data_IF_440109167556
#
_entry.id   IF_440109167556
#
_cell.length_a   1.000
_cell.length_b   1.000
_cell.length_c   1.000
_cell.angle_alpha   90.00
_cell.angle_beta   90.00
_cell.angle_gamma   90.00
#
_symmetry.space_group_name_H-M   'P 1'
#
loop_
_entity.id
_entity.type
_entity.pdbx_description
1 polymer ?
#
# COMPACT_ATOMS: atom_id res chain seq x y z
N UNK A 1 26.49 60.16 9.83
CA UNK A 1 26.02 60.04 8.59
C UNK A 1 25.49 58.62 8.37
N UNK A 2 24.86 57.15 8.15
CA UNK A 2 24.61 56.67 7.88
C UNK A 2 24.69 55.08 8.95
N UNK A 3 23.07 54.71 9.54
CA UNK A 3 22.87 53.71 10.19
C UNK A 3 22.36 52.88 9.03
N UNK A 4 22.90 51.56 8.78
CA UNK A 4 22.45 50.59 8.47
C UNK A 4 22.05 49.69 8.84
N UNK A 5 20.68 49.73 9.25
CA UNK A 5 20.00 48.40 9.60
C UNK A 5 20.05 47.39 8.25
N UNK A 6 20.60 46.49 8.58
CA UNK A 6 20.66 45.02 7.69
C UNK A 6 19.16 44.49 8.29
N UNK A 7 18.36 44.47 7.10
CA UNK A 7 16.99 43.75 7.58
C UNK A 7 17.50 42.11 7.47
N UNK A 8 17.51 40.89 8.26
CA UNK A 8 17.43 39.74 8.01
C UNK A 8 16.60 39.09 6.90
N UNK A 9 15.95 39.39 6.30
CA UNK A 9 14.85 38.51 5.51
C UNK A 9 15.32 37.25 5.83
N UNK A 10 13.70 36.64 6.53
CA UNK A 10 14.41 35.00 7.03
C UNK A 10 13.39 34.85 5.57
N UNK A 11 13.85 34.21 4.74
CA UNK A 11 12.85 33.47 3.73
C UNK A 11 12.20 31.86 4.19
N UNK A 12 11.51 31.39 4.65
CA UNK A 12 10.71 30.56 5.37
C UNK A 12 10.13 29.70 4.03
N UNK A 13 11.11 29.09 3.30
CA UNK A 13 10.61 27.78 2.20
C UNK A 13 9.72 27.31 3.48
N UNK A 14 8.65 27.14 2.68
CA UNK A 14 7.31 26.04 3.13
C UNK A 14 8.08 24.53 2.19
N UNK A 15 8.89 23.80 2.58
CA UNK A 15 8.67 22.42 1.83
C UNK A 15 6.90 22.31 1.92
N UNK A 16 6.67 22.07 0.97
CA UNK A 16 5.39 21.65 0.19
C UNK A 16 5.73 20.41 0.21
N UNK A 17 5.19 19.63 1.29
CA UNK A 17 5.23 17.80 1.54
C UNK A 17 4.17 17.84 -0.13
N UNK A 18 5.12 17.61 -1.46
CA UNK A 18 4.61 17.07 -2.64
C UNK A 18 4.29 15.23 -2.32
N UNK A 19 2.90 15.32 -2.11
CA UNK A 19 2.45 14.20 -1.85
C UNK A 19 2.95 13.37 -3.28
N UNK A 20 3.45 11.97 -2.68
CA UNK A 20 4.45 11.42 -3.67
C UNK A 20 3.61 10.22 -3.98
N UNK A 21 3.65 10.03 -5.41
CA UNK A 21 2.58 9.23 -6.28
C UNK A 21 3.46 8.12 -6.24
N UNK A 22 3.56 7.38 -4.63
CA UNK A 22 4.11 6.08 -5.20
C UNK A 22 3.25 4.97 -4.14
N UNK A 23 3.06 3.59 -4.27
CA UNK A 23 2.62 2.77 -3.62
C UNK A 23 3.19 2.64 -1.82
N UNK A 24 4.39 3.25 -1.74
CA UNK A 24 4.52 3.06 -0.46
C UNK A 24 3.71 4.25 0.52
N UNK A 25 3.43 3.77 1.57
CA UNK A 25 2.51 4.10 3.06
C UNK A 25 1.74 3.00 3.02
N UNK A 26 0.80 3.80 4.16
CA UNK A 26 -0.16 2.91 5.04
C UNK A 26 -1.42 2.95 4.20
N UNK A 27 -2.16 2.00 4.05
CA UNK A 27 -3.26 2.54 3.09
C UNK A 27 -4.58 1.21 3.99
N UNK A 28 -5.45 1.32 3.74
CA UNK A 28 -7.22 0.99 4.16
C UNK A 28 -7.77 0.37 2.78
N UNK A 29 -7.17 -1.08 2.50
CA UNK A 29 -8.35 -1.84 2.17
C UNK A 29 -10.12 -1.45 1.92
N UNK A 30 -10.20 -1.77 0.73
CA UNK A 30 -12.03 -1.63 1.24
C UNK A 30 -12.71 -2.79 0.39
N UNK A 31 -13.60 -3.38 0.61
CA UNK A 31 -14.46 -4.57 -0.14
C UNK A 31 -15.44 -3.59 -1.00
N UNK A 32 -15.41 -4.09 -2.08
CA UNK A 32 -16.35 -3.13 -3.04
C UNK A 32 -17.65 -3.02 -3.45
N UNK A 33 -17.88 -4.23 -2.52
CA UNK A 33 -19.52 -4.89 -2.86
C UNK A 33 -20.21 -4.04 -1.66
N UNK A 34 -19.64 -3.96 -0.46
CA UNK A 34 -19.79 -3.55 1.45
C UNK A 34 -19.86 -2.21 1.60
N UNK A 35 -17.99 -1.66 1.20
CA UNK A 35 -18.02 -0.55 1.83
C UNK A 35 -16.93 -0.81 2.98
N UNK A 36 -16.88 -2.04 3.60
CA UNK A 36 -16.29 -2.33 4.95
C UNK A 36 -14.78 -2.69 4.54
N UNK A 37 -14.26 -1.71 5.27
CA UNK A 37 -12.76 -1.20 5.80
C UNK A 37 -12.31 -2.65 6.43
N UNK A 38 -11.34 -3.44 5.54
CA UNK A 38 -10.75 -4.44 5.86
C UNK A 38 -9.78 -4.56 6.76
N UNK A 39 -8.43 -4.16 6.37
CA UNK A 39 -7.41 -3.48 7.02
C UNK A 39 -6.49 -2.46 6.76
N UNK A 40 -5.55 -2.45 7.77
CA UNK A 40 -4.26 -1.48 7.50
C UNK A 40 -3.52 -2.26 6.96
N UNK A 41 -2.92 -1.68 5.54
CA UNK A 41 -1.62 -2.16 4.84
C UNK A 41 -0.38 -1.30 5.22
N UNK A 42 0.43 -1.71 5.64
CA UNK A 42 2.37 -0.82 5.37
C UNK A 42 2.14 -1.57 3.89
N UNK A 43 3.19 -0.51 3.58
CA UNK A 43 3.79 -1.16 2.06
C UNK A 43 5.14 -0.16 2.09
N UNK A 44 6.43 -1.04 1.87
CA UNK A 44 7.50 -0.33 1.95
C UNK A 44 7.99 -0.89 0.51
N UNK A 45 8.64 -0.05 0.21
CA UNK A 45 9.98 -0.99 -0.83
C UNK A 45 11.36 -0.95 -0.63
N UNK A 46 11.83 -1.95 -1.07
CA UNK A 46 13.34 -2.49 -0.60
C UNK A 46 14.10 -3.01 -1.99
N UNK A 47 15.20 -2.24 -2.22
CA UNK A 47 15.73 -2.71 -3.32
C UNK A 47 14.85 -3.04 -4.61
N UNK A 48 13.99 -1.90 -5.20
CA UNK A 48 13.43 -1.20 -5.94
C UNK A 48 11.80 -2.35 -5.98
N UNK A 49 11.49 -3.08 -5.42
CA UNK A 49 10.66 -4.06 -5.28
C UNK A 49 9.48 -3.83 -3.56
N UNK A 50 8.39 -3.74 -3.95
CA UNK A 50 7.45 -3.33 -2.74
C UNK A 50 7.60 -4.88 -2.05
N UNK A 51 6.92 -4.19 -0.88
CA UNK A 51 6.57 -5.44 0.71
C UNK A 51 5.52 -4.99 0.78
N UNK A 52 4.30 -5.74 1.54
CA UNK A 52 3.15 -4.97 2.40
C UNK A 52 2.95 -6.25 3.05
N UNK A 53 2.37 -5.89 4.07
CA UNK A 53 2.21 -6.17 5.70
C UNK A 53 0.80 -5.73 6.44
N UNK A 54 0.43 -6.71 6.92
CA UNK A 54 -1.24 -6.20 7.44
C UNK A 54 -0.86 -5.63 8.65
N UNK A 55 -1.13 -4.35 9.05
CA UNK A 55 -0.79 -3.85 10.22
C UNK A 55 -1.82 -4.36 11.29
N UNK A 56 -3.10 -4.06 10.85
CA UNK A 56 -4.69 -3.87 11.56
C UNK A 56 -5.52 -5.02 10.85
N UNK A 57 -6.35 -5.80 11.54
CA UNK A 57 -7.25 -6.40 10.68
C UNK A 57 -8.22 -5.55 11.29
N UNK A 58 -9.56 -4.40 10.44
CA UNK A 58 -10.26 -3.67 10.80
C UNK A 58 -12.06 -4.84 10.61
N UNK A 59 -12.03 -5.58 9.84
CA UNK A 59 -13.62 -5.99 9.60
C UNK A 59 -14.30 -6.53 10.71
N UNK A 60 -15.34 -6.13 10.91
CA UNK A 60 -16.35 -6.73 11.69
C UNK A 60 -15.84 -8.00 12.13
N UNK A 61 -15.52 -9.38 11.37
CA UNK A 61 -15.14 -10.54 11.96
C UNK A 61 -13.89 -11.15 11.81
N UNK A 62 -13.10 -9.56 12.31
CA UNK A 62 -11.76 -9.58 12.50
C UNK A 62 -11.35 -10.39 13.79
N UNK A 63 -11.23 -11.37 14.18
CA UNK A 63 -10.45 -11.95 15.35
C UNK A 63 -9.16 -12.02 15.64
N UNK A 64 -8.95 -11.69 17.32
CA UNK A 64 -7.52 -11.67 17.26
C UNK A 64 -7.02 -12.62 17.43
N UNK A 65 -5.65 -12.68 16.97
CA UNK A 65 -4.93 -14.04 17.10
C UNK A 65 -5.28 -14.84 15.82
N UNK A 66 -6.30 -14.38 15.01
CA UNK A 66 -6.19 -14.78 13.59
C UNK A 66 -5.05 -15.34 12.59
N UNK A 67 -4.71 -16.75 12.63
CA UNK A 67 -3.68 -17.28 11.33
C UNK A 67 -4.03 -17.57 9.96
N UNK A 68 -3.48 -17.86 9.21
CA UNK A 68 -3.85 -17.94 7.32
C UNK A 68 -3.13 -19.18 7.72
N UNK A 69 -4.82 -19.75 8.04
CA UNK A 69 -4.99 -21.68 7.85
C UNK A 69 -5.24 -21.94 6.18
N UNK A 70 -5.31 -20.97 5.46
CA UNK A 70 -5.40 -21.23 4.11
C UNK A 70 -4.42 -21.45 3.18
N UNK A 71 -3.66 -20.60 3.94
CA UNK A 71 -1.59 -19.93 2.92
C UNK A 71 -1.21 -21.21 2.72
N UNK A 72 -0.72 -21.71 1.71
CA UNK A 72 0.12 -22.67 1.55
C UNK A 72 2.00 -22.83 1.11
N UNK A 73 2.21 -21.30 1.61
CA UNK A 73 3.32 -21.38 1.49
C UNK A 73 4.01 -21.11 3.07
N UNK A 74 5.12 -20.46 3.51
CA UNK A 74 5.82 -19.81 4.48
C UNK A 74 4.87 -19.10 5.57
N UNK A 75 3.54 -18.36 4.79
CA UNK A 75 2.93 -17.31 5.86
C UNK A 75 1.72 -18.71 6.42
N UNK A 76 1.67 -19.85 5.65
CA UNK A 76 1.22 -20.68 6.80
C UNK A 76 0.83 -20.90 8.27
N UNK A 77 -0.53 -20.69 8.88
CA UNK A 77 -0.30 -20.49 10.67
C UNK A 77 0.36 -19.61 11.08
N UNK A 78 0.78 -18.39 10.66
CA UNK A 78 0.92 -17.57 10.95
C UNK A 78 0.26 -16.03 11.04
N UNK A 79 0.04 -15.50 12.23
CA UNK A 79 -0.95 -14.19 12.45
C UNK A 79 -1.16 -13.27 11.29
N UNK A 80 -2.21 -13.13 11.16
CA UNK A 80 -3.31 -12.39 10.07
C UNK A 80 -2.64 -11.21 10.23
N UNK A 81 -2.24 -10.69 11.42
CA UNK A 81 -1.33 -9.16 11.74
C UNK A 81 0.09 -9.82 11.62
N UNK A 82 0.99 -9.17 11.02
CA UNK A 82 2.22 -9.15 10.52
C UNK A 82 2.42 -9.51 9.56
N UNK A 83 1.75 -10.41 8.93
CA UNK A 83 1.87 -11.17 7.50
C UNK A 83 2.30 -10.36 6.25
N UNK A 84 2.78 -11.03 5.66
CA UNK A 84 3.24 -10.50 4.26
C UNK A 84 2.66 -10.14 3.08
N UNK A 85 1.58 -9.80 2.95
CA UNK A 85 0.72 -10.47 1.94
C UNK A 85 0.94 -9.57 0.18
N UNK A 86 1.96 -8.68 0.12
CA UNK A 86 2.41 -7.88 -1.28
C UNK A 86 4.14 -8.33 -1.14
N UNK A 87 4.57 -8.63 -2.61
CA UNK A 87 5.55 -9.28 -2.80
C UNK A 87 5.94 -8.84 -3.65
N UNK A 88 7.15 -8.37 -4.37
CA UNK A 88 7.86 -7.70 -5.47
C UNK A 88 6.89 -6.37 -6.25
N UNK A 89 7.03 -6.57 -7.43
CA UNK A 89 6.43 -5.14 -7.86
C UNK A 89 7.56 -4.13 -7.93
N UNK A 90 7.65 -3.83 -9.00
CA UNK A 90 8.70 -2.88 -9.02
C UNK A 90 8.58 -1.74 -10.58
N UNK A 91 8.44 -0.80 -10.25
CA UNK A 91 8.59 0.62 -10.79
C UNK A 91 8.41 0.61 -12.71
N UNK A 92 7.42 0.81 -13.55
CA UNK A 92 8.17 0.29 -14.46
C UNK A 92 8.76 1.90 -14.81
N UNK A 93 9.61 1.81 -15.81
CA UNK A 93 10.37 2.84 -16.53
C UNK A 93 9.76 4.66 -16.62
N UNK A 94 8.87 4.01 -17.11
CA UNK A 94 8.09 5.54 -18.26
C UNK A 94 6.44 5.64 -17.41
N UNK A 95 6.10 4.69 -16.19
CA UNK A 95 4.97 4.83 -15.76
C UNK A 95 4.88 4.92 -14.44
N UNK A 96 3.72 5.30 -13.77
CA UNK A 96 3.78 5.54 -12.15
C UNK A 96 2.41 3.92 -11.89
N UNK A 97 3.42 3.21 -12.49
CA UNK A 97 2.35 1.65 -12.19
C UNK A 97 4.30 1.11 -11.70
N UNK A 98 3.47 0.31 -10.50
CA UNK A 98 4.91 -1.14 -9.94
C UNK A 98 4.19 -2.12 -10.85
N UNK A 99 4.81 -3.11 -11.15
CA UNK A 99 4.44 -4.16 -12.31
C UNK A 99 5.35 -5.51 -11.63
N UNK A 100 4.54 -6.60 -11.90
CA UNK A 100 5.70 -7.92 -11.51
C UNK A 100 5.74 -8.25 -10.21
N UNK A 101 4.51 -7.56 -9.37
CA UNK A 101 4.37 -7.73 -7.90
C UNK A 101 3.54 -9.25 -7.78
N UNK A 102 3.03 -9.55 -6.69
CA UNK A 102 2.15 -10.17 -6.37
C UNK A 102 1.31 -9.83 -4.90
N UNK A 103 -0.06 -10.70 -5.02
CA UNK A 103 -0.90 -10.55 -3.38
C UNK A 103 -1.57 -11.39 -3.41
N UNK A 104 -1.23 -11.87 -2.02
CA UNK A 104 -2.14 -13.02 -1.03
C UNK A 104 -3.05 -12.50 -0.47
N UNK A 105 -4.38 -13.04 -1.05
CA UNK A 105 -5.55 -13.19 -0.08
C UNK A 105 -5.52 -14.15 1.06
N UNK A 106 -5.31 -13.72 1.77
CA UNK A 106 -4.98 -14.78 2.92
C UNK A 106 -6.28 -15.17 3.32
N UNK A 107 -8.26 -15.07 3.14
CA UNK A 107 -8.88 -15.25 3.58
C UNK A 107 -9.14 -16.55 2.58
N UNK A 108 -8.50 -16.96 1.91
CA UNK A 108 -8.60 -18.00 0.42
C UNK A 108 -7.43 -18.46 0.24
N UNK A 109 -6.15 -17.99 0.68
CA UNK A 109 -5.10 -18.77 0.36
C UNK A 109 -4.24 -18.07 -0.70
N UNK A 110 -4.84 -17.58 -1.43
CA UNK A 110 -4.34 -17.49 -2.61
C UNK A 110 -3.71 -16.50 -3.45
N UNK A 111 -2.71 -16.79 -4.06
CA UNK A 111 -1.59 -15.49 -4.54
C UNK A 111 -1.96 -15.39 -6.15
N UNK A 112 -1.65 -14.13 -6.06
CA UNK A 112 -2.15 -14.07 -7.50
C UNK A 112 -0.87 -12.61 -7.82
N UNK A 113 -0.69 -13.00 -9.82
CA UNK A 113 0.46 -11.51 -9.77
C UNK A 113 -0.82 -10.41 -9.54
N UNK A 114 0.00 -9.09 -9.42
CA UNK A 114 -0.11 -7.79 -8.83
C UNK A 114 0.20 -6.62 -9.58
N UNK A 115 -0.45 -5.36 -10.05
CA UNK A 115 0.45 -4.58 -10.27
C UNK A 115 -0.44 -3.01 -9.27
N UNK A 116 0.24 -2.63 -8.96
CA UNK A 116 0.04 -1.27 -8.27
C UNK A 116 0.09 0.11 -8.48
N UNK A 117 -0.89 0.78 -8.68
CA UNK A 117 -1.16 2.31 -9.42
C UNK A 117 -1.57 3.03 -8.56
N UNK A 118 -0.59 4.22 -7.99
CA UNK A 118 -1.00 5.88 -7.09
C UNK A 118 -2.15 6.13 -8.45
N UNK A 119 -2.99 6.62 -7.81
CA UNK A 119 -4.13 7.62 -8.39
C UNK A 119 -4.45 8.73 -7.31
N UNK A 120 -5.30 10.08 -8.06
CA UNK A 120 -5.78 10.87 -6.81
C UNK A 120 -4.67 11.64 -6.12
N UNK A 121 -3.43 11.40 -7.03
CA UNK A 121 -2.28 12.19 -6.84
C UNK A 121 -1.58 11.63 -6.03
N UNK A 122 -1.43 10.14 -5.63
CA UNK A 122 -1.41 9.29 -4.70
C UNK A 122 -2.26 9.25 -3.07
N UNK A 123 -3.52 9.74 -3.17
CA UNK A 123 -4.30 9.56 -2.09
C UNK A 123 -4.91 8.30 -2.06
N UNK A 124 -4.98 7.41 -3.36
CA UNK A 124 -5.56 5.82 -3.81
C UNK A 124 -4.51 5.55 -4.35
N UNK A 125 -4.63 4.01 -4.01
CA UNK A 125 -3.76 3.02 -4.73
C UNK A 125 -4.65 2.00 -5.26
N UNK A 126 -4.79 2.17 -6.23
CA UNK A 126 -5.41 0.97 -7.34
C UNK A 126 -4.50 -0.26 -7.36
N UNK A 127 -5.05 -1.59 -6.71
CA UNK A 127 -4.43 -2.64 -6.60
C UNK A 127 -5.26 -3.75 -7.38
N UNK A 128 -4.60 -4.46 -8.65
CA UNK A 128 -5.26 -5.36 -9.86
C UNK A 128 -4.41 -6.44 -9.41
N UNK A 129 -5.41 -7.03 -8.93
CA UNK A 129 -5.45 -9.33 -9.13
C UNK A 129 -5.51 -9.90 -10.46
N UNK A 130 -4.46 -10.68 -11.05
CA UNK A 130 -5.11 -11.14 -12.14
C UNK A 130 -4.91 -12.46 -11.92
N UNK A 131 -5.71 -13.18 -12.63
CA UNK A 131 -5.86 -14.75 -12.76
C UNK A 131 -5.91 -15.29 -14.34
N UNK A 132 -4.70 -15.60 -14.61
CA UNK A 132 -5.04 -15.54 -16.39
C UNK A 132 -4.85 -14.24 -17.35
N UNK A 133 -6.65 -14.38 -18.11
CA UNK A 133 -6.85 -12.70 -18.75
C UNK A 133 -7.93 -12.34 -18.16
N UNK A 134 -8.22 -12.74 -16.83
CA UNK A 134 -9.22 -12.02 -15.72
C UNK A 134 -8.31 -10.79 -14.91
N UNK A 135 -9.08 -9.80 -14.41
CA UNK A 135 -8.69 -9.37 -13.44
C UNK A 135 -9.26 -8.76 -12.61
N UNK A 136 -9.16 -8.52 -11.53
CA UNK A 136 -9.81 -7.77 -10.04
C UNK A 136 -9.15 -6.59 -9.73
N UNK A 137 -9.55 -5.23 -9.82
CA UNK A 137 -9.57 -4.10 -8.96
C UNK A 137 -10.11 -3.23 -7.85
N UNK A 138 -9.62 -3.52 -6.67
CA UNK A 138 -9.47 -2.82 -5.44
C UNK A 138 -8.90 -1.26 -5.55
N UNK A 139 -9.34 -0.58 -4.77
CA UNK A 139 -8.94 1.16 -4.58
C UNK A 139 -9.14 1.13 -3.19
N UNK A 140 -7.59 0.97 -2.79
CA UNK A 140 -7.11 1.56 -1.53
C UNK A 140 -6.74 2.87 -1.00
N UNK A 141 -7.51 3.29 0.35
CA UNK A 141 -7.26 4.56 0.34
C UNK A 141 -6.39 4.88 1.59
N UNK A 142 -5.47 5.97 1.02
CA UNK A 142 -4.36 6.06 1.65
C UNK A 142 -5.06 7.12 3.22
N UNK A 143 -4.13 6.10 4.68
CA UNK A 143 -4.15 6.80 5.67
C UNK A 143 -3.16 8.08 6.40
N UNK A 144 -2.26 8.01 5.43
CA UNK A 144 -1.07 9.07 6.12
C UNK A 144 -0.63 9.57 4.59
#
# INVERSE_FOLDING_TARGET
MKKTLAALLFTATALSAMAQSTPVGVWRNVDDKTGEVKAEISIAETNGALLGRIEKALGKDAKPGATCDECSDDRKGKPMVGLDIIRGGKKAESKDVWEGGKILDPENGKEYRASFTPIDGGKKLEVRGYLGPFWRTQTWNRVQ
#
